data_IF_923756932333
#
_entry.id   IF_923756932333
#
_cell.length_a   1.000
_cell.length_b   1.000
_cell.length_c   1.000
_cell.angle_alpha   90.00
_cell.angle_beta   90.00
_cell.angle_gamma   90.00
#
_symmetry.space_group_name_H-M   'P 1'
#
loop_
_entity.id
_entity.type
_entity.pdbx_description
1 polymer ?
#
# COMPACT_ATOMS: atom_id res chain seq x y z
N UNK A 1 -18.01 -3.10 4.43
CA UNK A 1 -16.82 -1.48 4.37
C UNK A 1 -15.42 -1.69 4.62
N UNK A 2 -14.45 -1.68 4.42
CA UNK A 2 -13.28 -1.34 4.84
C UNK A 2 -13.81 -0.63 6.51
N UNK A 3 -13.18 -0.80 6.97
CA UNK A 3 -12.58 0.18 8.65
C UNK A 3 -11.99 1.41 8.14
N UNK A 4 -12.30 2.38 8.10
CA UNK A 4 -11.41 3.99 7.69
C UNK A 4 -11.00 4.11 8.79
N UNK A 5 -9.26 4.49 8.45
CA UNK A 5 -8.34 4.89 9.25
C UNK A 5 -9.01 6.54 9.95
N UNK A 6 -8.54 6.27 11.46
CA UNK A 6 -9.15 7.38 12.05
C UNK A 6 -7.84 8.25 12.27
N UNK A 7 -7.95 9.14 10.84
CA UNK A 7 -7.17 10.40 10.82
C UNK A 7 -6.82 11.72 11.93
N UNK A 8 -8.26 11.43 12.22
CA UNK A 8 -8.21 12.85 13.16
C UNK A 8 -7.85 12.29 14.52
N UNK A 9 -7.76 11.24 15.23
CA UNK A 9 -7.19 10.63 16.11
C UNK A 9 -5.88 10.47 16.11
N UNK A 10 -5.25 9.98 15.02
CA UNK A 10 -3.92 9.96 14.93
C UNK A 10 -3.47 11.51 15.27
N UNK A 11 -3.79 12.59 14.66
CA UNK A 11 -2.88 14.21 14.81
C UNK A 11 -3.55 14.47 16.00
N UNK A 12 -4.38 14.66 16.80
CA UNK A 12 -5.08 14.83 18.57
C UNK A 12 -3.97 14.01 19.21
N UNK A 13 -3.79 13.10 18.97
CA UNK A 13 -3.38 11.91 20.14
C UNK A 13 -1.48 12.82 19.96
N UNK A 14 -1.17 12.69 18.86
CA UNK A 14 0.46 13.32 18.77
C UNK A 14 0.12 14.78 19.23
N UNK A 15 -0.80 15.71 18.96
CA UNK A 15 -0.94 17.31 19.45
C UNK A 15 -1.26 17.25 21.33
N UNK A 16 -1.51 16.48 21.54
CA UNK A 16 -1.66 15.80 23.24
C UNK A 16 -0.13 15.82 23.95
N UNK A 17 0.31 14.75 23.00
CA UNK A 17 1.69 14.52 23.30
C UNK A 17 2.66 15.74 23.52
N UNK A 18 2.46 16.48 22.24
CA UNK A 18 3.64 17.33 22.32
C UNK A 18 3.39 18.88 22.59
N UNK A 19 2.50 19.06 23.37
CA UNK A 19 1.72 19.97 24.32
C UNK A 19 2.50 21.62 23.56
N UNK A 20 1.85 21.51 22.48
CA UNK A 20 2.78 22.96 21.94
C UNK A 20 4.14 22.89 21.32
N UNK A 21 5.24 22.46 21.70
CA UNK A 21 6.02 21.77 20.97
C UNK A 21 6.24 21.56 20.31
N UNK A 22 7.26 21.83 19.55
CA UNK A 22 7.99 20.94 18.07
C UNK A 22 6.67 21.42 16.97
N UNK A 23 6.07 21.96 16.58
CA UNK A 23 4.68 22.23 16.10
C UNK A 23 5.12 22.04 14.68
N UNK A 24 6.29 22.14 14.18
CA UNK A 24 6.87 21.70 12.31
C UNK A 24 6.19 19.98 12.30
N UNK A 25 6.59 19.34 13.53
CA UNK A 25 6.42 17.77 13.06
C UNK A 25 4.75 17.52 13.16
N UNK A 26 4.28 18.31 14.08
CA UNK A 26 3.00 18.17 13.40
C UNK A 26 2.09 18.62 12.81
N UNK A 27 2.58 19.63 11.90
CA UNK A 27 2.11 19.75 10.41
C UNK A 27 2.30 19.21 9.53
N UNK A 28 3.89 18.56 9.59
CA UNK A 28 4.45 17.38 8.78
C UNK A 28 3.81 15.95 9.18
N UNK A 29 2.93 15.55 10.60
CA UNK A 29 2.32 14.60 10.80
C UNK A 29 0.54 15.18 9.65
N UNK A 30 -0.01 15.88 10.24
CA UNK A 30 -0.79 16.39 9.40
C UNK A 30 -1.20 16.38 7.66
N UNK A 31 0.12 16.95 7.05
CA UNK A 31 0.15 16.55 5.12
C UNK A 31 0.53 15.02 5.24
N UNK A 32 1.18 13.99 5.98
CA UNK A 32 1.02 12.95 6.07
C UNK A 32 0.25 12.30 5.75
N UNK A 33 -1.13 12.24 6.83
CA UNK A 33 -1.85 11.64 7.39
C UNK A 33 -3.34 12.35 6.13
N UNK A 34 -3.27 13.54 5.43
CA UNK A 34 -4.31 13.73 4.87
C UNK A 34 -3.82 13.10 3.24
N UNK A 35 -2.04 12.99 3.31
CA UNK A 35 -2.34 12.46 1.90
C UNK A 35 -2.15 10.66 2.22
N UNK A 36 -1.79 10.18 3.34
CA UNK A 36 -2.85 8.38 3.41
C UNK A 36 -4.09 8.13 3.41
N UNK A 37 -5.10 9.53 3.95
CA UNK A 37 -6.37 9.55 3.47
C UNK A 37 -6.77 9.47 1.66
N UNK A 38 -6.17 11.19 1.36
CA UNK A 38 -6.06 10.40 -0.16
C UNK A 38 -6.07 9.35 -0.76
N UNK A 39 -5.03 8.68 -0.60
CA UNK A 39 -4.50 7.43 -1.59
C UNK A 39 -5.37 6.29 -0.98
N UNK A 40 -5.91 5.91 0.28
CA UNK A 40 -7.07 5.16 0.74
C UNK A 40 -8.22 5.31 -0.96
N UNK A 41 -8.58 6.93 -0.53
CA UNK A 41 -9.75 7.01 -1.85
C UNK A 41 -9.40 6.60 -2.87
N UNK A 42 -8.32 6.96 -3.63
CA UNK A 42 -7.80 7.06 -4.88
C UNK A 42 -7.72 5.62 -5.11
N UNK A 43 -7.50 4.48 -4.34
CA UNK A 43 -7.34 3.10 -4.25
C UNK A 43 -8.67 2.35 -4.65
N UNK A 44 -9.39 2.76 -3.59
CA UNK A 44 -11.22 2.80 -3.23
C UNK A 44 -11.81 2.70 -5.11
N UNK A 45 -11.46 4.07 -4.95
CA UNK A 45 -12.21 4.85 -6.44
C UNK A 45 -11.56 3.73 -7.82
N UNK A 46 -9.94 3.63 -7.89
CA UNK A 46 -9.67 2.62 -9.30
C UNK A 46 -10.16 1.63 -8.93
N UNK A 47 -10.41 0.82 -7.81
CA UNK A 47 -10.56 -0.27 -7.36
C UNK A 47 -12.40 -0.64 -8.62
N UNK A 48 -13.24 0.30 -7.60
CA UNK A 48 -14.29 0.16 -8.07
C UNK A 48 -14.44 0.76 -9.71
N UNK A 49 -13.71 1.05 -10.21
CA UNK A 49 -13.87 1.82 -11.07
C UNK A 49 -13.62 0.29 -12.05
N UNK A 50 -12.10 -0.59 -11.84
CA UNK A 50 -11.99 -2.02 -12.43
C UNK A 50 -13.39 -2.77 -12.45
N UNK A 51 -14.05 -3.39 -11.03
CA UNK A 51 -15.11 -3.74 -11.02
C UNK A 51 -16.05 -3.55 -12.24
N UNK A 52 -16.39 -2.43 -12.42
CA UNK A 52 -17.43 -1.92 -13.65
C UNK A 52 -16.67 -1.95 -15.04
N UNK A 53 -15.34 -1.46 -15.03
CA UNK A 53 -14.54 -1.85 -16.72
C UNK A 53 -14.25 -3.22 -17.24
N UNK A 54 -13.44 -3.65 -16.40
CA UNK A 54 -12.93 -5.86 -16.60
C UNK A 54 -13.94 -6.35 -16.75
N UNK A 55 -15.04 -6.30 -17.25
CA UNK A 55 -16.34 -7.02 -17.47
C UNK A 55 -15.88 -8.15 -18.34
N UNK A 56 -16.78 -9.35 -17.97
CA UNK A 56 -16.59 -10.18 -19.49
C UNK A 56 -16.59 -9.79 -20.26
N UNK A 57 -18.07 -9.44 -20.36
CA UNK A 57 -18.75 -8.87 -21.66
C UNK A 57 -17.24 -7.83 -22.80
N UNK A 58 -16.96 -7.00 -22.05
CA UNK A 58 -16.09 -6.43 -22.38
C UNK A 58 -14.89 -6.57 -22.33
N UNK A 59 -13.92 -8.09 -21.78
CA UNK A 59 -12.62 -8.26 -21.90
C UNK A 59 -13.25 -8.81 -23.47
N UNK A 60 -14.06 -9.51 -23.70
CA UNK A 60 -14.50 -10.69 -24.92
C UNK A 60 -14.44 -9.66 -26.42
N UNK A 61 -15.30 -8.79 -26.09
CA UNK A 61 -14.87 -7.22 -26.97
C UNK A 61 -13.71 -6.71 -27.30
N UNK A 62 -12.58 -6.39 -26.49
CA UNK A 62 -11.75 -6.21 -26.75
C UNK A 62 -10.50 -7.03 -27.56
N UNK A 63 -11.01 -8.16 -26.65
CA UNK A 63 -9.83 -9.25 -27.19
C UNK A 63 -10.31 -9.31 -28.89
N UNK A 64 -11.63 -9.01 -29.31
CA UNK A 64 -11.63 -9.68 -30.88
C UNK A 64 -11.93 -8.42 -31.29
N UNK A 65 -11.81 -7.11 -31.04
CA UNK A 65 -11.78 -5.93 -31.42
C UNK A 65 -10.89 -4.99 -30.91
N UNK A 66 -9.33 -5.04 -31.45
CA UNK A 66 -8.01 -4.39 -30.50
C UNK A 66 -8.42 -2.84 -30.24
N UNK A 67 -9.67 -2.09 -30.56
CA UNK A 67 -9.99 -0.84 -30.60
C UNK A 67 -11.11 -0.47 -29.95
N UNK A 68 -11.66 -1.37 -29.35
CA UNK A 68 -13.05 -1.39 -28.73
C UNK A 68 -13.02 -0.34 -27.59
N UNK A 69 -13.83 0.26 -27.97
CA UNK A 69 -15.03 2.03 -27.16
C UNK A 69 -16.11 1.25 -26.81
N UNK A 70 -16.76 1.39 -25.29
CA UNK A 70 -17.93 1.52 -24.80
C UNK A 70 -18.30 3.02 -25.38
N UNK A 71 -20.12 3.16 -25.39
CA UNK A 71 -20.93 3.79 -26.01
C UNK A 71 -20.45 5.32 -25.36
N UNK A 72 -20.18 6.44 -25.56
CA UNK A 72 -20.10 7.75 -24.54
C UNK A 72 -18.52 7.37 -23.96
N UNK A 73 -17.39 6.76 -24.40
CA UNK A 73 -16.10 6.38 -24.08
C UNK A 73 -15.23 7.33 -24.71
N UNK A 74 -14.23 8.45 -24.38
CA UNK A 74 -13.29 8.96 -25.48
C UNK A 74 -12.13 8.21 -25.80
N UNK A 75 -12.12 6.96 -24.86
CA UNK A 75 -10.73 6.31 -25.14
C UNK A 75 -11.20 4.92 -25.09
N UNK A 76 -10.23 3.64 -25.43
CA UNK A 76 -10.21 2.42 -25.40
C UNK A 76 -9.96 1.76 -24.14
N UNK A 77 -11.09 0.68 -23.86
CA UNK A 77 -11.12 0.01 -22.96
C UNK A 77 -10.09 -0.51 -22.46
N UNK A 78 -9.32 -0.96 -22.96
CA UNK A 78 -7.85 -0.92 -22.38
C UNK A 78 -7.04 0.04 -22.26
N UNK A 79 -6.73 1.27 -22.73
CA UNK A 79 -6.42 2.42 -21.91
C UNK A 79 -7.40 2.14 -20.63
N UNK A 80 -8.69 2.01 -20.37
CA UNK A 80 -9.45 2.42 -19.25
C UNK A 80 -8.65 1.31 -18.21
N UNK A 81 -8.54 0.19 -18.65
CA UNK A 81 -8.29 -0.83 -17.60
C UNK A 81 -6.97 -0.86 -17.15
N UNK A 82 -6.25 -0.62 -18.25
CA UNK A 82 -4.87 -0.21 -17.51
C UNK A 82 -4.41 0.88 -16.71
N UNK A 83 -5.10 1.71 -17.13
CA UNK A 83 -4.94 3.75 -15.99
C UNK A 83 -5.08 3.01 -15.05
N UNK A 84 -6.64 2.39 -14.52
CA UNK A 84 -7.13 2.02 -12.96
C UNK A 84 -6.38 0.68 -12.80
N UNK A 85 -5.75 -0.27 -12.83
CA UNK A 85 -4.66 -1.01 -12.22
C UNK A 85 -3.50 -0.20 -11.88
N UNK A 86 -3.06 0.33 -12.63
CA UNK A 86 -1.53 0.82 -12.41
C UNK A 86 -1.90 2.29 -11.05
N UNK A 87 -2.58 2.73 -11.68
CA UNK A 87 -3.07 4.24 -10.07
C UNK A 87 -3.62 3.44 -9.13
N UNK A 88 -4.48 2.15 -9.04
CA UNK A 88 -4.57 1.33 -7.87
C UNK A 88 -3.37 1.14 -7.67
N UNK A 89 -2.33 0.22 -7.89
CA UNK A 89 -1.37 -0.36 -7.49
C UNK A 89 0.08 0.70 -7.39
N UNK A 90 0.01 2.08 -7.97
CA UNK A 90 0.42 2.86 -7.20
C UNK A 90 0.26 3.54 -6.12
N UNK A 91 -1.25 3.85 -5.95
CA UNK A 91 -1.55 4.26 -4.58
C UNK A 91 -1.26 3.61 -3.62
N UNK A 92 -1.78 2.10 -3.96
CA UNK A 92 -1.64 1.12 -2.40
C UNK A 92 -0.07 1.26 -2.30
N UNK A 93 0.43 0.90 -3.21
CA UNK A 93 2.44 0.72 -2.74
C UNK A 93 2.50 2.59 -1.99
N UNK A 94 1.85 3.49 -2.20
CA UNK A 94 2.76 4.64 -1.86
C UNK A 94 1.89 4.61 -0.72
N UNK A 95 0.66 3.92 -0.22
CA UNK A 95 0.19 4.23 0.57
C UNK A 95 0.68 3.07 2.31
N UNK A 96 1.15 2.55 2.08
CA UNK A 96 2.04 1.21 2.74
C UNK A 96 3.15 1.57 2.72
N UNK A 97 3.83 2.31 1.62
CA UNK A 97 5.15 2.70 1.88
C UNK A 97 5.66 3.39 2.46
N UNK A 98 4.73 4.89 2.73
CA UNK A 98 4.27 5.69 3.41
C UNK A 98 4.54 5.87 4.89
N UNK A 99 4.22 4.61 5.02
CA UNK A 99 4.05 4.40 6.46
C UNK A 99 5.21 4.36 7.50
N UNK A 100 6.54 3.65 7.34
CA UNK A 100 7.57 4.04 7.78
C UNK A 100 8.04 5.38 8.37
N UNK A 101 7.65 6.45 7.26
CA UNK A 101 7.59 7.82 7.72
C UNK A 101 7.00 8.38 8.54
N UNK A 102 5.55 8.19 8.37
CA UNK A 102 4.46 8.73 8.89
C UNK A 102 4.72 8.28 10.67
N UNK A 103 5.29 6.65 10.76
CA UNK A 103 5.18 6.45 11.73
C UNK A 103 6.26 6.96 12.82
N UNK A 104 7.78 7.11 12.19
CA UNK A 104 8.39 8.20 12.79
C UNK A 104 8.26 9.34 13.02
N UNK A 105 7.10 10.25 12.34
CA UNK A 105 6.55 11.39 12.88
C UNK A 105 5.89 10.84 14.11
N UNK A 106 5.07 10.21 14.04
CA UNK A 106 4.77 9.84 15.29
C UNK A 106 5.14 9.51 16.91
N UNK A 107 6.17 8.59 16.64
CA UNK A 107 6.71 8.06 17.34
C UNK A 107 8.05 8.93 17.91
N UNK A 108 8.97 8.95 16.51
CA UNK A 108 10.26 9.87 16.40
C UNK A 108 11.77 9.12 17.21
N UNK A 109 11.14 7.90 16.45
CA UNK A 109 12.89 6.82 17.29
C UNK A 109 14.04 7.07 16.37
N UNK A 110 14.39 8.15 15.17
CA UNK A 110 14.81 8.51 14.68
C UNK A 110 14.70 10.25 14.97
N UNK A 111 16.39 10.62 14.93
CA UNK A 111 16.88 12.00 15.45
C UNK A 111 16.41 12.63 14.35
N UNK A 112 16.78 12.26 12.99
CA UNK A 112 16.25 12.95 11.75
C UNK A 112 15.57 12.36 10.69
N UNK A 113 14.42 13.03 10.90
CA UNK A 113 12.96 12.97 9.88
C UNK A 113 12.86 12.48 8.86
N UNK A 114 13.88 13.08 8.06
CA UNK A 114 14.20 12.74 6.46
C UNK A 114 15.37 11.44 6.37
N UNK A 115 15.87 10.66 7.43
CA UNK A 115 16.87 9.76 7.05
C UNK A 115 16.85 8.61 6.24
N UNK A 116 17.67 8.36 5.68
CA UNK A 116 17.93 7.47 3.88
C UNK A 116 17.38 5.91 5.02
N UNK A 117 16.83 6.06 6.02
CA UNK A 117 16.88 4.80 6.55
C UNK A 117 15.19 5.00 6.91
N UNK A 118 14.67 5.48 6.96
CA UNK A 118 12.80 5.40 6.84
C UNK A 118 12.57 4.45 5.70
N UNK A 119 12.31 3.17 5.80
CA UNK A 119 11.54 2.62 4.61
C UNK A 119 11.53 0.86 5.08
N UNK A 120 11.06 -0.02 4.65
CA UNK A 120 10.38 -1.40 4.78
C UNK A 120 11.97 -2.01 5.10
N UNK A 121 12.66 -1.74 6.08
CA UNK A 121 14.37 -2.73 6.49
C UNK A 121 14.02 -3.16 7.93
N UNK A 122 15.24 -3.62 8.05
CA UNK A 122 15.85 -4.51 8.97
C UNK A 122 16.15 -3.47 10.47
N UNK A 123 17.04 -1.99 10.12
CA UNK A 123 16.62 -1.40 11.02
C UNK A 123 15.54 -0.27 11.01
N UNK A 124 14.79 -0.22 10.26
CA UNK A 124 13.63 0.37 10.27
C UNK A 124 12.55 -0.61 11.46
N UNK A 125 12.70 -1.32 11.44
CA UNK A 125 12.00 -2.48 12.07
C UNK A 125 12.45 -2.50 13.42
N UNK A 126 13.60 -2.81 13.76
CA UNK A 126 14.39 -2.99 14.58
C UNK A 126 14.44 -1.74 15.78
N UNK A 127 14.36 -0.61 15.20
CA UNK A 127 13.69 0.51 15.96
C UNK A 127 12.72 0.34 16.93
N UNK A 128 11.39 -0.39 16.42
CA UNK A 128 10.32 -0.46 16.99
C UNK A 128 10.05 -2.14 17.69
N UNK A 129 10.98 -1.97 18.27
CA UNK A 129 11.50 -3.77 18.89
C UNK A 129 10.57 -3.63 20.24
N UNK A 130 10.61 -2.64 20.38
CA UNK A 130 10.45 -2.96 21.92
C UNK A 130 8.90 -2.61 22.14
N UNK A 131 8.20 -1.61 21.37
CA UNK A 131 6.77 -1.54 21.17
C UNK A 131 6.02 -2.83 21.09
N UNK A 132 4.86 -2.60 21.47
CA UNK A 132 4.04 -4.61 21.02
C UNK A 132 3.43 -4.33 19.89
N UNK A 133 3.08 -3.63 18.84
CA UNK A 133 3.00 -3.30 17.53
C UNK A 133 4.19 -4.00 16.63
N UNK A 134 5.35 -4.05 17.15
CA UNK A 134 6.44 -4.79 16.79
C UNK A 134 6.01 -6.38 15.70
N UNK A 135 5.25 -6.94 16.00
CA UNK A 135 5.16 -8.12 15.40
C UNK A 135 4.01 -7.43 14.04
N UNK A 136 2.93 -6.78 14.02
CA UNK A 136 2.31 -6.35 13.41
C UNK A 136 3.21 -5.79 11.79
N UNK A 137 4.04 -4.88 12.51
CA UNK A 137 5.85 -4.70 11.39
C UNK A 137 5.86 -5.31 10.69
N UNK A 138 6.78 -6.46 11.46
CA UNK A 138 7.22 -7.58 10.74
C UNK A 138 6.41 -8.48 10.04
N UNK A 139 4.91 -8.83 10.12
CA UNK A 139 3.98 -9.55 9.30
C UNK A 139 3.47 -9.03 8.33
N UNK A 140 3.19 -7.37 7.97
CA UNK A 140 3.04 -6.75 7.16
C UNK A 140 4.29 -7.04 5.82
N UNK A 141 5.43 -6.47 6.77
CA UNK A 141 6.72 -6.49 5.99
C UNK A 141 7.19 -7.88 5.11
N UNK A 142 6.52 -8.72 5.40
CA UNK A 142 6.65 -10.64 5.33
C UNK A 142 5.46 -10.50 4.35
N UNK A 143 4.37 -9.92 4.02
CA UNK A 143 3.21 -10.05 3.50
C UNK A 143 3.58 -10.08 1.66
N UNK A 144 2.79 -11.54 1.48
CA UNK A 144 3.59 -11.51 0.10
C UNK A 144 2.91 -10.86 -0.81
N UNK A 145 1.34 -10.62 -0.56
CA UNK A 145 0.67 -9.33 -1.55
C UNK A 145 1.39 -8.23 -1.49
N UNK A 146 1.56 -7.72 -0.20
CA UNK A 146 2.42 -6.38 -0.07
C UNK A 146 3.71 -6.49 -1.03
N UNK A 147 4.90 -7.93 -1.22
CA UNK A 147 5.91 -7.58 -1.96
C UNK A 147 6.09 -7.64 -3.20
N UNK A 148 4.43 -8.79 -3.43
CA UNK A 148 4.17 -8.39 -4.77
C UNK A 148 3.71 -7.34 -5.14
N UNK A 149 3.04 -6.46 -4.44
CA UNK A 149 2.68 -5.06 -5.05
C UNK A 149 4.08 -4.08 -5.16
N UNK A 150 5.35 -4.04 -4.52
CA UNK A 150 6.39 -3.66 -4.64
C UNK A 150 6.94 -3.92 -5.82
N UNK A 151 7.55 -5.14 -6.11
CA UNK A 151 7.71 -5.68 -7.32
C UNK A 151 6.84 -5.22 -8.72
N UNK A 152 5.45 -5.27 -8.45
CA UNK A 152 4.56 -4.58 -10.24
C UNK A 152 4.70 -3.23 -10.00
N UNK A 153 4.45 -2.46 -9.04
CA UNK A 153 5.31 -0.98 -8.60
C UNK A 153 6.24 -0.34 -9.25
N UNK A 154 7.33 -1.06 -8.88
CA UNK A 154 8.59 -1.08 -9.27
C UNK A 154 8.88 -1.18 -10.64
N UNK A 155 8.04 -2.22 -11.73
CA UNK A 155 8.76 -2.91 -12.42
C UNK A 155 7.58 -1.57 -13.70
N UNK A 156 6.44 -0.75 -12.96
CA UNK A 156 5.75 0.08 -13.76
C UNK A 156 6.86 1.28 -13.56
N UNK A 157 7.70 1.65 -13.05
CA UNK A 157 8.81 2.50 -12.84
C UNK A 157 10.13 2.68 -13.63
N UNK A 158 10.33 1.65 -14.02
CA UNK A 158 11.75 1.27 -14.66
C UNK A 158 11.57 0.87 -16.04
N UNK A 159 12.70 0.47 -17.18
CA UNK A 159 12.80 0.27 -18.19
C UNK A 159 11.46 -0.73 -18.93
N UNK A 160 11.21 -1.75 -18.29
CA UNK A 160 10.43 -2.24 -18.79
C UNK A 160 8.72 -2.29 -18.30
N UNK A 161 8.23 -1.66 -18.70
CA UNK A 161 6.31 -1.10 -18.61
C UNK A 161 5.73 -2.62 -18.32
N UNK A 162 5.07 -2.82 -16.93
CA UNK A 162 4.42 -4.19 -16.60
C UNK A 162 3.51 -4.19 -17.37
N UNK A 163 3.33 -5.32 -18.31
CA UNK A 163 2.40 -5.62 -19.25
C UNK A 163 0.56 -6.33 -18.41
N UNK A 164 -0.51 -5.84 -18.88
CA UNK A 164 -1.10 -6.71 -18.56
C UNK A 164 -2.30 -7.37 -20.03
N UNK A 165 -2.37 -8.71 -19.76
CA UNK A 165 -2.82 -9.51 -21.10
C UNK A 165 -4.17 -9.34 -20.70
N UNK A 166 -4.96 -8.83 -21.87
CA UNK A 166 -6.40 -9.65 -21.76
C UNK A 166 -6.09 -11.06 -22.38
N UNK A 167 -7.11 -12.17 -21.57
CA UNK A 167 -7.12 -13.54 -21.84
C UNK A 167 -8.61 -13.78 -22.30
N UNK A 168 -9.09 -13.00 -23.26
CA UNK A 168 -10.61 -13.35 -23.84
C UNK A 168 -11.58 -12.85 -22.49
N UNK A 169 -11.68 -13.36 -20.99
CA UNK A 169 -12.52 -13.45 -20.10
C UNK A 169 -11.69 -12.46 -18.63
N UNK A 170 -10.40 -12.34 -18.84
CA UNK A 170 -9.96 -12.38 -17.76
C UNK A 170 -8.75 -11.28 -18.39
N UNK A 171 -8.10 -10.43 -17.27
CA UNK A 171 -6.70 -9.97 -17.53
C UNK A 171 -5.88 -10.63 -16.16
N UNK A 172 -4.45 -10.76 -17.57
CA UNK A 172 -3.26 -11.53 -16.86
C UNK A 172 -2.23 -10.23 -16.03
N UNK A 173 -1.85 -10.38 -15.07
CA UNK A 173 -0.58 -9.63 -15.27
C UNK A 173 0.88 -10.73 -15.32
N UNK A 174 1.71 -10.43 -16.16
CA UNK A 174 3.02 -11.06 -16.90
C UNK A 174 3.61 -11.27 -15.61
N UNK A 175 4.86 -12.45 -15.88
CA UNK A 175 5.60 -12.52 -14.58
C UNK A 175 6.40 -11.82 -14.25
N UNK A 176 6.89 -11.27 -13.14
CA UNK A 176 7.77 -10.86 -12.77
C UNK A 176 8.69 -11.32 -11.81
N UNK A 177 9.72 -10.91 -11.53
CA UNK A 177 10.77 -11.19 -10.65
C UNK A 177 10.77 -10.11 -9.36
N UNK A 178 10.46 -10.67 -8.13
CA UNK A 178 10.44 -9.15 -6.96
C UNK A 178 11.11 -9.81 -5.84
N UNK A 179 11.50 -9.19 -5.03
CA UNK A 179 12.62 -9.33 -3.52
C UNK A 179 11.24 -9.55 -2.58
N UNK A 180 11.17 -10.97 -2.47
CA UNK A 180 10.77 -11.70 -1.62
C UNK A 180 11.48 -11.72 0.19
N UNK A 181 10.56 -11.60 0.55
CA UNK A 181 11.28 -11.39 2.26
C UNK A 181 10.31 -11.96 3.41
N UNK A 182 11.45 -12.74 4.07
CA UNK A 182 10.62 -13.85 5.27
C UNK A 182 11.46 -13.49 6.37
N UNK A 183 11.25 -14.37 7.55
CA UNK A 183 11.63 -14.29 8.95
C UNK A 183 12.41 -15.67 8.77
N UNK A 184 13.81 -15.40 9.41
CA UNK A 184 14.50 -16.88 9.71
C UNK A 184 14.54 -16.90 11.20
N UNK A 185 14.86 -18.15 11.40
CA UNK A 185 14.53 -18.92 13.10
C UNK A 185 14.36 -17.98 14.01
N UNK A 186 15.55 -17.46 13.86
CA UNK A 186 15.97 -15.79 15.19
C UNK A 186 15.19 -14.82 14.69
N UNK A 187 13.83 -14.44 13.94
CA UNK A 187 13.22 -13.48 13.66
C UNK A 187 14.11 -12.51 12.84
N UNK A 188 14.73 -12.43 12.36
CA UNK A 188 15.82 -11.66 11.32
C UNK A 188 15.18 -11.67 10.13
N UNK A 189 15.24 -10.74 9.13
CA UNK A 189 14.43 -10.44 7.98
C UNK A 189 15.78 -11.65 6.83
N UNK A 190 15.38 -12.47 5.92
CA UNK A 190 16.04 -12.63 4.81
C UNK A 190 15.66 -12.26 3.71
N UNK A 191 16.30 -11.83 2.66
CA UNK A 191 15.60 -11.43 1.49
C UNK A 191 16.70 -12.83 0.12
N UNK A 192 15.17 -12.83 -0.66
CA UNK A 192 15.68 -13.84 -1.61
C UNK A 192 14.58 -13.20 -3.49
N UNK A 193 15.74 -13.83 -4.33
CA UNK A 193 14.18 -13.52 -5.56
C UNK A 193 13.29 -14.19 -6.06
N UNK A 194 12.28 -14.07 -5.92
CA UNK A 194 11.16 -14.85 -6.51
C UNK A 194 10.54 -14.50 -7.62
N UNK A 195 10.17 -15.68 -8.57
CA UNK A 195 9.44 -15.24 -9.99
C UNK A 195 7.63 -15.28 -9.38
N UNK A 196 6.92 -14.40 -10.05
CA UNK A 196 5.66 -14.41 -9.70
C UNK A 196 4.91 -15.15 -10.68
N UNK A 197 4.22 -16.16 -10.25
CA UNK A 197 3.11 -17.03 -11.28
C UNK A 197 2.43 -15.87 -12.40
N UNK A 198 1.90 -16.70 -13.36
CA UNK A 198 0.97 -15.40 -14.28
C UNK A 198 -0.19 -15.52 -13.10
N UNK A 199 -0.77 -13.89 -13.09
CA UNK A 199 -2.00 -13.62 -11.55
C UNK A 199 -2.86 -13.30 -12.37
N UNK A 200 -4.00 -13.46 -12.13
CA UNK A 200 -5.16 -13.10 -12.65
C UNK A 200 -5.00 -11.63 -12.07
N UNK A 201 -5.62 -10.28 -12.84
CA UNK A 201 -4.89 -9.02 -11.99
C UNK A 201 -6.40 -8.36 -11.06
N UNK A 202 -7.70 -9.02 -11.30
CA UNK A 202 -8.50 -8.62 -10.70
C UNK A 202 -8.76 -9.31 -9.53
N UNK A 203 -8.41 -10.59 -9.49
CA UNK A 203 -8.14 -11.80 -8.24
C UNK A 203 -7.12 -11.03 -7.24
N UNK A 204 -5.84 -10.60 -7.90
CA UNK A 204 -4.60 -9.83 -6.62
C UNK A 204 -5.20 -8.89 -6.39
N UNK A 205 -5.46 -7.61 -7.36
CA UNK A 205 -6.17 -6.38 -6.61
C UNK A 205 -7.38 -6.76 -5.71
N UNK A 206 -8.38 -7.63 -5.53
CA UNK A 206 -9.30 -8.10 -4.54
C UNK A 206 -8.33 -8.39 -3.28
N UNK A 207 -7.16 -9.39 -3.82
CA UNK A 207 -6.82 -9.75 -2.15
C UNK A 207 -6.06 -8.18 -1.73
N UNK A 208 -5.62 -7.64 -2.32
CA UNK A 208 -4.78 -6.26 -2.23
C UNK A 208 -5.94 -4.98 -1.51
N UNK A 209 -7.11 -5.10 -1.98
CA UNK A 209 -8.44 -4.56 -1.45
C UNK A 209 -8.64 -5.01 0.17
N UNK A 210 -9.07 -6.21 -0.25
CA UNK A 210 -9.86 -7.00 0.87
C UNK A 210 -8.95 -7.25 2.29
N UNK A 211 -7.62 -7.97 1.63
CA UNK A 211 -6.78 -8.17 3.03
C UNK A 211 -5.71 -6.96 3.17
N UNK A 212 -5.23 -6.79 2.47
CA UNK A 212 -4.14 -5.74 2.25
C UNK A 212 -3.96 -4.23 3.15
N UNK A 213 -4.98 -3.67 2.70
CA UNK A 213 -5.83 -2.58 3.10
C UNK A 213 -5.95 -2.73 4.79
N UNK A 214 -6.91 -3.70 4.79
CA UNK A 214 -7.79 -3.97 6.37
C UNK A 214 -6.60 -4.45 6.99
N UNK A 215 -4.98 -4.96 6.56
CA UNK A 215 -3.91 -5.38 7.50
C UNK A 215 -3.15 -3.78 7.78
N UNK A 216 -3.00 -3.36 6.69
CA UNK A 216 -2.56 -2.01 7.14
C UNK A 216 -3.28 -0.63 8.14
N UNK A 217 -4.86 -0.92 7.94
CA UNK A 217 -5.55 -0.37 8.91
C UNK A 217 -5.10 -1.04 10.18
N UNK A 218 -5.16 -1.82 10.31
CA UNK A 218 -5.52 -2.69 11.67
C UNK A 218 -4.08 -2.07 12.63
N UNK A 219 -2.68 -1.99 11.60
CA UNK A 219 -1.39 -1.96 11.94
C UNK A 219 -1.49 -0.42 12.63
N UNK A 220 -2.48 0.81 11.89
CA UNK A 220 -2.53 2.04 12.66
C UNK A 220 -3.53 1.73 13.84
N UNK A 221 -4.60 1.19 14.08
CA UNK A 221 -5.18 0.82 15.28
C UNK A 221 -4.43 0.39 16.30
N UNK A 222 -3.45 -0.43 16.21
CA UNK A 222 -2.65 -0.80 17.53
C UNK A 222 -1.39 -0.10 17.57
N UNK A 223 -0.96 1.15 16.56
CA UNK A 223 -0.08 2.09 16.88
C UNK A 223 -0.82 3.28 17.90
N UNK A 224 -2.11 3.34 17.12
CA UNK A 224 -2.47 4.50 18.15
C UNK A 224 -3.20 4.02 19.24
N UNK A 225 -3.06 2.71 19.59
CA UNK A 225 -3.49 1.91 21.25
C UNK A 225 -2.40 2.40 22.10
N UNK A 226 -0.69 2.13 21.18
CA UNK A 226 0.23 2.13 21.86
C UNK A 226 0.21 3.55 22.35
N UNK A 227 0.14 4.94 21.95
CA UNK A 227 0.17 6.09 21.89
C UNK A 227 -0.59 6.41 22.67
N UNK A 228 -1.79 6.16 22.80
CA UNK A 228 -2.93 6.63 23.91
C UNK A 228 -2.47 6.30 25.56
N UNK A 229 -1.95 4.66 25.43
CA UNK A 229 -1.05 4.39 26.81
C UNK A 229 -0.02 5.05 27.10
N UNK A 230 0.79 5.39 26.14
CA UNK A 230 2.21 6.08 26.54
C UNK A 230 2.06 7.76 27.31
N UNK A 231 0.58 8.32 26.91
CA UNK A 231 0.54 9.54 26.85
C UNK A 231 -0.74 9.13 28.34
N UNK A 232 -1.07 8.30 28.42
CA UNK A 232 -2.37 8.33 30.14
C UNK A 232 -1.17 7.67 31.08
N UNK A 233 0.18 6.58 30.82
CA UNK A 233 1.07 6.57 32.10
C UNK A 233 2.29 7.79 32.03
N UNK A 234 2.25 8.84 31.19
CA UNK A 234 3.72 10.05 31.09
C UNK A 234 3.19 11.37 32.18
#
# INVERSE_FOLDING_TARGET
>A
MPKSLDIEKIVSLKRQELAGKEEHVLERLISSTQSIYHRTQISEYHYSQLEEIASKFDLVLDWFSTTYRRPGDTVEIRFAYEANIFAFLQNLHALIDSFPYALNLYFRVFEDLDTPKLGWSKEFIGKYRDYPFNLALKDLCVNEDFQLLRGYTNKTKHKNILRVRNKCTYLEFEKIDYDHVTLDAQGGFCRSQKTSSEVNVMEYLARCHDNLMPIYFGLWEEVMMEKERSITNG
#
